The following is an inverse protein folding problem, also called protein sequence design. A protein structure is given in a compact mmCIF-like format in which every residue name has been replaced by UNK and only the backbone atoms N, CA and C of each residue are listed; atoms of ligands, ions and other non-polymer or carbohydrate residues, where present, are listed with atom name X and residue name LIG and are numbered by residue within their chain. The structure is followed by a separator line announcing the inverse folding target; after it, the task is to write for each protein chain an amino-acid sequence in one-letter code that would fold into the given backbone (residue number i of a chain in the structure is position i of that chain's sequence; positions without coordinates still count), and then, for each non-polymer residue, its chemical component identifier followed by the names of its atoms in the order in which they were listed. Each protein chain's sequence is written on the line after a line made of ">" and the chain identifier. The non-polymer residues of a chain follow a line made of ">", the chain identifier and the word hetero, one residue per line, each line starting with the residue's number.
data_IF_652223842218
#
_entry.id   IF_652223842218
#
_cell.length_a   1.000
_cell.length_b   1.000
_cell.length_c   1.000
_cell.angle_alpha   90.00
_cell.angle_beta   90.00
_cell.angle_gamma   90.00
#
_symmetry.space_group_name_H-M   'P 1'
#
loop_
_entity.id
_entity.type
_entity.pdbx_description
1 polymer ?
#
# COMPACT_ATOMS: atom_id res chain seq x y z
N UNK A 1 -8.25 10.66 16.51
CA UNK A 1 -7.82 12.02 15.63
C UNK A 1 -6.74 12.01 15.70
N UNK A 2 -5.98 11.92 14.81
CA UNK A 2 -4.56 12.33 14.53
C UNK A 2 -4.18 14.17 13.88
N UNK A 3 -3.64 14.64 14.86
CA UNK A 3 -2.96 15.69 14.18
C UNK A 3 -1.63 15.69 13.12
N UNK A 4 -1.57 16.52 12.49
CA UNK A 4 -0.47 16.58 11.62
C UNK A 4 -0.05 18.04 12.02
N UNK A 5 1.93 17.63 12.59
CA UNK A 5 2.06 18.93 12.84
C UNK A 5 3.83 18.96 12.00
N UNK A 6 4.02 20.15 12.14
CA UNK A 6 5.25 20.41 11.54
C UNK A 6 6.74 21.06 12.58
N UNK A 7 5.92 21.61 13.93
CA UNK A 7 6.65 22.36 14.80
C UNK A 7 6.02 21.83 15.96
N UNK A 8 6.92 22.49 16.87
CA UNK A 8 6.66 21.77 18.57
C UNK A 8 6.97 23.11 19.42
N UNK A 9 6.06 23.58 20.27
CA UNK A 9 7.04 24.62 21.80
C UNK A 9 6.40 24.29 22.87
N UNK A 10 7.13 24.47 23.71
CA UNK A 10 6.68 24.86 25.34
C UNK A 10 6.32 25.88 25.58
N UNK A 11 5.19 26.18 25.95
CA UNK A 11 4.70 27.57 27.29
C UNK A 11 4.41 26.87 29.01
N UNK A 12 4.54 27.65 29.26
CA UNK A 12 4.03 28.09 30.54
C UNK A 12 3.53 29.49 31.46
N UNK A 13 2.43 28.74 31.78
CA UNK A 13 1.75 30.04 31.87
C UNK A 13 1.37 29.09 33.48
N UNK A 14 0.21 30.18 34.36
CA UNK A 14 -0.13 30.13 35.73
C UNK A 14 -0.64 28.60 36.08
N UNK A 15 -1.03 28.08 35.25
CA UNK A 15 -2.00 26.38 35.26
C UNK A 15 -0.94 25.40 34.99
N UNK A 16 0.34 25.86 34.60
CA UNK A 16 1.11 24.63 34.28
C UNK A 16 2.29 24.82 33.10
N UNK A 17 2.24 23.56 32.54
CA UNK A 17 3.47 23.52 31.29
C UNK A 17 2.61 22.49 30.31
N UNK A 18 2.77 23.50 29.59
CA UNK A 18 2.08 23.01 27.94
C UNK A 18 2.94 22.30 26.47
N UNK A 19 2.67 21.22 26.09
CA UNK A 19 2.97 20.99 24.59
C UNK A 19 2.21 21.58 23.60
N UNK A 20 2.47 22.22 23.10
CA UNK A 20 2.08 23.01 21.60
C UNK A 20 2.87 22.62 20.48
N UNK A 21 1.61 22.15 19.81
CA UNK A 21 2.08 21.31 18.75
C UNK A 21 1.13 22.32 17.28
N UNK A 22 2.40 22.99 16.41
CA UNK A 22 1.67 23.95 14.88
C UNK A 22 1.13 22.82 14.15
N UNK A 23 -0.36 22.71 14.74
CA UNK A 23 -1.06 21.41 13.66
C UNK A 23 -1.55 22.21 12.14
N UNK A 24 -1.48 21.46 11.29
CA UNK A 24 -2.13 21.85 9.94
C UNK A 24 -3.47 22.25 9.93
N UNK A 25 -4.43 21.89 10.45
CA UNK A 25 -6.06 21.77 10.45
C UNK A 25 -6.39 22.78 12.21
N UNK A 26 -6.68 23.85 12.09
CA UNK A 26 -6.84 23.85 13.16
C UNK A 26 -8.75 23.79 14.19
N UNK A 27 -9.42 23.71 12.71
CA UNK A 27 -10.78 23.45 12.76
C UNK A 27 -10.96 21.96 13.90
N UNK A 28 -10.11 21.10 12.90
CA UNK A 28 -9.97 19.60 13.82
C UNK A 28 -9.21 19.74 15.07
N UNK A 29 -8.43 20.37 15.51
CA UNK A 29 -7.49 20.49 16.66
C UNK A 29 -9.19 21.13 17.45
N UNK A 30 -9.54 22.34 17.49
CA UNK A 30 -10.44 22.71 17.95
C UNK A 30 -11.90 21.94 18.35
N UNK A 31 -11.83 20.97 17.33
CA UNK A 31 -13.28 19.77 17.78
C UNK A 31 -13.04 19.16 18.30
N UNK A 32 -11.32 18.31 18.54
CA UNK A 32 -10.61 17.66 19.84
C UNK A 32 -10.74 18.32 21.12
N UNK A 33 -10.24 19.90 21.29
CA UNK A 33 -10.46 20.10 22.26
C UNK A 33 -11.71 20.24 22.85
N UNK A 34 -13.02 20.36 22.29
CA UNK A 34 -14.39 20.58 22.63
C UNK A 34 -14.90 19.19 22.91
N UNK A 35 -14.06 18.07 22.62
CA UNK A 35 -14.69 16.40 23.63
C UNK A 35 -13.77 16.32 24.23
N UNK A 36 -13.06 16.66 25.39
CA UNK A 36 -12.23 16.54 26.15
C UNK A 36 -12.99 17.45 27.08
N UNK A 37 -13.41 15.75 28.37
CA UNK A 37 -14.25 16.67 29.69
C UNK A 37 -13.47 16.89 30.37
N UNK A 38 -13.22 17.74 31.44
CA UNK A 38 -12.98 18.85 32.45
C UNK A 38 -12.84 17.42 33.57
N UNK A 39 -11.98 17.37 34.35
CA UNK A 39 -11.44 16.16 35.08
C UNK A 39 -11.26 14.86 34.88
N UNK A 40 -10.92 14.52 33.07
CA UNK A 40 -10.73 13.23 32.83
C UNK A 40 -8.83 13.69 32.33
N UNK A 41 -8.32 12.89 32.63
CA UNK A 41 -6.76 12.41 32.45
C UNK A 41 -6.76 12.04 30.59
N UNK A 42 -6.30 12.19 30.06
CA UNK A 42 -5.81 11.86 28.40
C UNK A 42 -4.63 11.76 27.82
N UNK A 43 -4.05 10.80 27.27
CA UNK A 43 -2.68 10.60 26.63
C UNK A 43 -2.51 11.31 25.30
N UNK A 44 -1.20 11.62 24.93
CA UNK A 44 -1.19 11.75 23.48
C UNK A 44 0.18 11.29 23.32
N UNK A 45 -0.17 10.47 21.38
CA UNK A 45 1.03 9.87 21.50
C UNK A 45 1.50 10.77 19.94
N UNK A 46 2.85 10.89 20.19
CA UNK A 46 3.64 11.53 19.12
C UNK A 46 4.33 10.38 18.16
N UNK A 47 3.95 10.99 16.91
CA UNK A 47 4.75 9.34 16.23
C UNK A 47 5.49 10.59 15.00
N UNK A 48 6.86 10.30 14.79
CA UNK A 48 7.12 10.61 13.58
C UNK A 48 6.19 10.86 12.31
N UNK A 49 5.96 11.35 11.54
CA UNK A 49 4.92 11.44 10.21
C UNK A 49 5.65 10.18 8.65
N UNK A 50 5.92 9.41 8.96
CA UNK A 50 6.28 8.46 8.02
C UNK A 50 5.10 8.91 6.73
N UNK A 51 5.93 9.61 5.95
CA UNK A 51 4.72 10.08 4.90
C UNK A 51 4.49 8.36 3.97
N UNK A 52 3.03 8.24 4.55
CA UNK A 52 2.44 7.12 3.50
C UNK A 52 2.68 6.79 2.54
N UNK A 53 3.90 7.09 1.64
CA UNK A 53 3.80 7.48 0.43
C UNK A 53 3.32 5.92 -0.07
N UNK A 54 2.40 6.15 -1.07
CA UNK A 54 2.45 5.48 -2.37
C UNK A 54 4.05 5.92 -3.05
N UNK A 55 4.99 5.33 -3.10
CA UNK A 55 6.37 4.81 -3.05
C UNK A 55 6.07 5.74 -4.66
N UNK A 56 7.19 6.67 -5.21
CA UNK A 56 7.52 7.02 -6.61
C UNK A 56 7.23 5.67 -7.48
N UNK A 57 7.88 4.23 -7.22
CA UNK A 57 8.03 3.09 -8.02
C UNK A 57 6.01 2.89 -7.88
N UNK A 58 5.59 2.77 -6.92
CA UNK A 58 4.31 2.26 -7.18
C UNK A 58 3.38 3.26 -7.90
N UNK A 59 3.21 4.55 -8.10
CA UNK A 59 3.08 5.55 -8.77
C UNK A 59 3.86 5.41 -9.87
N UNK A 60 4.41 4.87 -10.40
CA UNK A 60 4.97 4.80 -11.34
C UNK A 60 4.76 3.57 -12.18
N UNK A 61 4.67 2.62 -11.29
CA UNK A 61 3.84 1.36 -11.59
C UNK A 61 2.38 1.48 -12.37
N UNK A 62 1.34 2.01 -11.50
CA UNK A 62 0.24 2.39 -11.90
C UNK A 62 0.24 3.05 -13.04
N UNK A 63 0.94 3.92 -13.44
CA UNK A 63 1.41 4.76 -14.09
C UNK A 63 1.24 3.91 -15.89
N UNK A 64 2.16 2.94 -15.85
CA UNK A 64 2.46 2.32 -16.92
C UNK A 64 1.55 0.78 -16.93
N UNK A 65 0.49 0.75 -16.24
CA UNK A 65 -0.58 -0.08 -16.60
C UNK A 65 -1.75 0.29 -16.93
N UNK A 66 -1.85 2.00 -16.74
CA UNK A 66 -2.66 3.01 -17.43
C UNK A 66 -2.37 3.05 -18.71
N UNK A 67 -0.95 3.43 -19.11
CA UNK A 67 -0.72 3.13 -20.90
C UNK A 67 -1.06 2.19 -21.43
N UNK A 68 -0.42 0.78 -20.89
CA UNK A 68 -0.84 -0.40 -21.08
C UNK A 68 -2.66 -0.71 -21.63
N UNK A 69 -3.77 -0.22 -20.18
CA UNK A 69 -4.52 -0.60 -20.78
C UNK A 69 -5.43 0.49 -21.69
N UNK A 70 -4.51 1.63 -21.95
CA UNK A 70 -4.83 2.77 -23.08
C UNK A 70 -4.66 1.90 -24.67
N UNK A 71 -3.31 1.58 -24.52
CA UNK A 71 -3.32 0.79 -26.30
C UNK A 71 -3.79 -0.59 -26.32
N UNK A 72 -3.94 -1.15 -25.05
CA UNK A 72 -4.60 -3.14 -25.16
C UNK A 72 -6.11 -2.62 -25.49
N UNK A 73 -6.65 -1.84 -24.99
CA UNK A 73 -8.13 -1.91 -24.38
C UNK A 73 -8.55 -2.85 -23.15
N UNK A 74 -7.21 -3.04 -22.28
CA UNK A 74 -7.60 -4.22 -21.08
C UNK A 74 -7.90 -3.43 -20.01
N UNK A 75 -8.53 -3.59 -19.23
CA UNK A 75 -8.63 -2.70 -17.56
C UNK A 75 -7.52 -2.61 -17.03
N UNK A 76 -6.94 -1.54 -16.45
CA UNK A 76 -5.93 -1.31 -15.68
C UNK A 76 -5.13 -2.29 -14.57
N UNK A 77 -6.53 -2.54 -14.07
CA UNK A 77 -6.79 -3.51 -12.94
C UNK A 77 -6.86 -5.43 -13.26
N UNK A 78 -6.94 -5.59 -14.45
CA UNK A 78 -6.84 -6.63 -15.01
C UNK A 78 -5.46 -7.41 -15.37
N UNK A 79 -4.80 -5.96 -16.03
CA UNK A 79 -3.35 -5.97 -16.40
C UNK A 79 -2.63 -6.23 -14.95
N UNK A 80 -2.72 -5.85 -13.96
CA UNK A 80 -1.92 -5.64 -12.51
C UNK A 80 -2.11 -6.94 -12.05
N UNK A 81 -3.53 -7.61 -12.18
CA UNK A 81 -3.61 -8.90 -11.80
C UNK A 81 -2.80 -10.06 -12.60
N UNK A 82 -2.65 -10.03 -13.76
CA UNK A 82 -1.79 -10.84 -15.05
C UNK A 82 -0.06 -10.88 -14.21
N UNK A 83 0.55 -9.43 -13.70
CA UNK A 83 2.10 -9.11 -13.13
C UNK A 83 1.80 -10.32 -11.91
N UNK A 84 0.72 -10.11 -10.72
CA UNK A 84 0.72 -10.31 -9.74
C UNK A 84 1.20 -12.33 -9.75
N UNK A 85 0.78 -12.77 -10.57
CA UNK A 85 0.78 -13.93 -10.88
C UNK A 85 2.26 -14.73 -11.43
N UNK A 86 2.65 -13.45 -12.31
CA UNK A 86 4.36 -14.03 -12.93
C UNK A 86 5.21 -13.70 -11.73
N UNK A 87 5.29 -13.06 -10.68
CA UNK A 87 6.17 -12.93 -9.82
C UNK A 87 6.65 -14.09 -9.19
N UNK A 88 7.55 -14.60 -8.88
CA UNK A 88 8.03 -15.87 -8.35
C UNK A 88 8.04 -15.28 -6.59
N UNK A 89 8.05 -17.29 -6.25
CA UNK A 89 7.71 -16.80 -4.64
C UNK A 89 6.88 -15.88 -4.00
N UNK A 90 5.46 -15.67 -4.96
CA UNK A 90 4.36 -14.95 -4.43
C UNK A 90 2.87 -15.68 -4.42
N UNK A 91 3.34 -17.09 -3.40
CA UNK A 91 2.04 -17.75 -3.85
C UNK A 91 2.47 -19.06 -3.02
N UNK A 92 1.23 -19.59 -2.36
CA UNK A 92 0.89 -20.42 -1.33
C UNK A 92 -0.21 -21.49 -1.54
N UNK A 93 0.03 -22.67 -1.66
CA UNK A 93 -0.95 -23.71 -2.00
C UNK A 93 -2.06 -23.79 -0.64
N UNK A 94 -2.95 -23.81 -0.82
CA UNK A 94 -4.05 -23.83 0.27
C UNK A 94 -5.00 -24.92 0.13
N UNK A 95 -4.80 -26.70 0.63
CA UNK A 95 -5.53 -27.34 0.66
C UNK A 95 -7.08 -26.97 1.10
N UNK A 96 -8.26 -27.86 0.33
CA UNK A 96 -9.47 -27.27 1.01
C UNK A 96 -10.12 -28.95 0.56
N UNK A 97 -11.58 -29.16 1.51
CA UNK A 97 -12.30 -30.32 1.58
C UNK A 97 -13.05 -30.50 0.71
N UNK A 98 -14.36 -29.40 0.64
CA UNK A 98 -15.05 -29.51 -0.22
C UNK A 98 -15.22 -27.77 -1.15
N UNK A 99 -16.51 -27.84 -1.83
CA UNK A 99 -16.81 -26.82 -2.38
C UNK A 99 -17.14 -25.31 -1.83
N UNK A 100 -17.27 -25.95 -0.53
CA UNK A 100 -18.08 -24.84 0.66
C UNK A 100 -16.75 -23.61 0.98
N UNK A 101 -15.65 -24.54 1.27
CA UNK A 101 -14.60 -24.06 2.07
C UNK A 101 -13.72 -23.80 0.84
N UNK A 102 -13.75 -24.04 0.04
CA UNK A 102 -12.84 -23.56 -1.47
C UNK A 102 -13.41 -22.14 -1.96
N UNK A 103 -14.95 -21.99 -1.77
CA UNK A 103 -15.40 -20.68 -1.97
C UNK A 103 -14.82 -19.60 -0.99
N UNK A 104 -15.15 -19.76 0.46
CA UNK A 104 -14.75 -19.37 1.51
C UNK A 104 -13.09 -18.88 1.36
N UNK A 105 -12.19 -19.84 1.21
CA UNK A 105 -10.86 -19.38 1.11
C UNK A 105 -11.04 -18.76 -0.08
N UNK A 106 -11.68 -18.56 -1.27
CA UNK A 106 -10.97 -17.69 -2.37
C UNK A 106 -11.86 -16.01 -1.89
N UNK A 107 -12.74 -15.97 -1.05
CA UNK A 107 -13.49 -15.04 -0.84
C UNK A 107 -12.73 -14.03 0.16
N UNK A 108 -12.32 -14.51 1.34
CA UNK A 108 -11.59 -14.24 2.50
C UNK A 108 -10.45 -13.70 1.76
N UNK A 109 -9.40 -14.51 0.60
CA UNK A 109 -8.78 -13.90 0.23
C UNK A 109 -8.39 -12.61 -0.93
N UNK A 110 -9.19 -12.76 -1.77
CA UNK A 110 -9.49 -11.60 -2.48
C UNK A 110 -9.61 -10.11 -1.80
N UNK A 111 -10.80 -10.48 -0.71
CA UNK A 111 -10.76 -9.67 0.05
C UNK A 111 -9.90 -8.66 1.04
N UNK A 112 -8.71 -8.93 0.62
CA UNK A 112 -8.10 -8.20 1.57
C UNK A 112 -7.24 -7.21 0.39
N UNK A 113 -7.74 -7.29 -0.60
CA UNK A 113 -7.49 -6.06 -2.05
C UNK A 113 -7.21 -6.66 -3.20
N UNK A 114 -6.96 -5.73 -4.18
CA UNK A 114 -6.87 -6.25 -5.75
C UNK A 114 -5.82 -7.15 -6.10
N UNK A 115 -4.90 -6.99 -5.37
CA UNK A 115 -3.70 -8.16 -5.46
C UNK A 115 -3.51 -9.49 -5.27
N UNK A 116 -4.45 -9.97 -4.52
CA UNK A 116 -4.55 -10.67 -3.88
C UNK A 116 -5.43 -11.59 -4.70
N UNK A 117 -4.67 -12.72 -5.15
CA UNK A 117 -5.26 -12.97 -6.43
C UNK A 117 -5.02 -14.61 -6.24
N UNK A 118 -6.17 -15.04 -6.65
CA UNK A 118 -6.76 -17.06 -6.36
C UNK A 118 -6.94 -17.60 -7.73
N UNK A 119 -6.08 -18.76 -8.09
CA UNK A 119 -6.24 -19.57 -8.89
C UNK A 119 -6.40 -21.31 -8.11
N UNK A 120 -6.91 -21.76 -9.27
CA UNK A 120 -7.29 -23.06 -9.14
C UNK A 120 -6.31 -24.02 -9.55
N UNK A 121 -5.95 -24.65 -8.73
CA UNK A 121 -4.46 -25.51 -8.51
C UNK A 121 -4.60 -26.88 -9.34
N UNK A 122 -5.75 -27.22 -9.42
CA UNK A 122 -6.71 -28.42 -9.12
C UNK A 122 -6.07 -29.71 -7.81
N UNK A 123 -6.86 -30.72 -7.65
CA UNK A 123 -6.21 -31.62 -6.80
C UNK A 123 -6.43 -31.06 -5.42
N UNK A 124 -7.55 -30.46 -5.27
CA UNK A 124 -8.24 -29.64 -3.95
C UNK A 124 -7.10 -28.60 -3.43
N UNK A 125 -6.52 -28.34 -4.09
CA UNK A 125 -5.38 -26.79 -4.00
C UNK A 125 -5.90 -25.78 -4.72
N UNK A 126 -5.70 -24.97 -3.90
CA UNK A 126 -5.59 -23.05 -4.35
C UNK A 126 -4.52 -22.51 -4.38
N UNK A 127 -4.11 -22.27 -5.43
CA UNK A 127 -3.18 -21.68 -5.28
C UNK A 127 -3.51 -19.84 -4.86
N UNK A 128 -2.80 -19.07 -3.54
CA UNK A 128 -2.97 -18.21 -3.75
C UNK A 128 -1.83 -16.99 -3.66
N UNK A 129 -2.33 -16.25 -4.53
CA UNK A 129 -1.25 -14.90 -4.38
C UNK A 129 -1.12 -13.93 -4.03
N UNK A 130 0.14 -13.63 -3.29
CA UNK A 130 0.19 -12.22 -2.02
C UNK A 130 0.07 -10.64 -3.15
N UNK A 131 -0.72 -9.80 -2.88
CA UNK A 131 -0.38 -8.70 -3.48
C UNK A 131 0.76 -7.70 -3.01
N UNK A 132 0.83 -7.08 -3.66
CA UNK A 132 2.06 -5.79 -4.23
C UNK A 132 2.61 -5.37 -3.30
N UNK A 133 1.57 -4.97 -2.26
CA UNK A 133 1.48 -4.40 -0.82
C UNK A 133 2.41 -4.83 -0.16
N UNK A 134 2.64 -6.32 0.19
CA UNK A 134 3.75 -7.24 0.70
C UNK A 134 5.02 -7.47 0.06
N UNK A 135 4.99 -6.99 -0.71
CA UNK A 135 6.77 -7.55 -1.72
C UNK A 135 7.67 -6.51 -0.56
N UNK A 136 8.65 -7.37 -1.10
CA UNK A 136 9.88 -6.82 -1.05
C UNK A 136 10.24 -6.11 -1.61
N UNK A 137 11.67 -5.18 -1.53
CA UNK A 137 12.38 -4.47 -2.73
C UNK A 137 12.63 -5.12 -3.72
N UNK A 138 13.04 -5.93 -4.03
CA UNK A 138 13.51 -7.37 -5.00
C UNK A 138 12.19 -7.65 -5.93
N UNK A 139 11.26 -7.86 -5.38
CA UNK A 139 9.87 -8.01 -5.84
C UNK A 139 8.90 -7.31 -6.36
N UNK A 140 9.13 -5.97 -5.67
CA UNK A 140 8.90 -4.83 -6.28
C UNK A 140 9.52 -3.82 -7.45
N UNK A 141 10.70 -4.46 -7.85
CA UNK A 141 11.41 -4.06 -8.64
C UNK A 141 11.13 -5.07 -9.74
N UNK A 142 10.93 -6.70 -9.77
CA UNK A 142 10.23 -7.43 -11.01
C UNK A 142 9.07 -6.76 -11.77
N UNK A 143 8.08 -6.55 -10.34
CA UNK A 143 6.94 -6.09 -10.89
C UNK A 143 7.44 -4.95 -11.99
N UNK A 144 8.19 -3.75 -11.58
CA UNK A 144 7.98 -2.75 -12.71
C UNK A 144 8.96 -3.68 -13.34
N UNK A 145 9.66 -4.05 -13.64
CA UNK A 145 10.45 -4.74 -14.77
C UNK A 145 9.39 -5.53 -16.07
N UNK A 146 8.64 -6.41 -15.37
CA UNK A 146 7.46 -6.53 -16.15
C UNK A 146 6.68 -5.63 -17.22
N UNK A 147 6.45 -4.49 -16.62
CA UNK A 147 5.49 -3.81 -17.17
C UNK A 147 6.05 -2.94 -17.77
N UNK A 148 7.31 -2.56 -17.64
CA UNK A 148 8.56 -1.90 -18.56
C UNK A 148 8.67 -2.36 -19.83
N UNK A 149 8.79 -3.90 -19.75
CA UNK A 149 9.56 -4.98 -20.81
C UNK A 149 8.07 -4.49 -21.90
N UNK A 150 6.82 -4.38 -21.17
CA UNK A 150 5.58 -4.61 -22.07
C UNK A 150 5.20 -3.60 -22.95
N UNK A 151 5.81 -2.45 -21.82
CA UNK A 151 5.37 -1.22 -22.28
C UNK A 151 6.42 -0.77 -23.86
N UNK A 152 7.83 -1.41 -23.57
CA UNK A 152 8.65 -1.10 -24.44
C UNK A 152 8.40 -1.99 -25.60
N UNK A 153 7.46 -3.23 -25.67
CA UNK A 153 7.24 -4.05 -26.81
C UNK A 153 6.36 -3.04 -27.18
N UNK A 154 5.28 -2.17 -26.83
CA UNK A 154 4.37 -1.36 -27.36
C UNK A 154 4.87 -0.40 -27.81
N UNK A 155 6.15 -0.04 -27.93
CA UNK A 155 6.30 1.78 -28.04
C UNK A 155 6.46 2.30 -27.31
N UNK A 156 5.46 2.05 -26.02
CA UNK A 156 5.56 3.10 -24.73
C UNK A 156 6.74 3.69 -24.34
N UNK A 157 7.23 4.99 -24.14
CA UNK A 157 8.21 5.48 -23.96
C UNK A 157 8.19 5.42 -22.28
N UNK A 158 8.91 4.98 -21.64
CA UNK A 158 9.22 4.47 -19.87
C UNK A 158 10.62 5.29 -19.62
N UNK A 159 10.41 5.91 -18.21
CA UNK A 159 11.74 6.42 -17.23
C UNK A 159 12.71 5.93 -17.59
N UNK A 160 13.74 6.68 -17.53
CA UNK A 160 15.26 6.49 -17.48
C UNK A 160 15.59 5.15 -16.38
N UNK A 161 16.15 4.19 -16.95
CA UNK A 161 16.67 2.61 -15.64
C UNK A 161 17.21 3.51 -14.71
N UNK A 162 18.01 4.69 -14.03
CA UNK A 162 18.82 4.97 -12.74
C UNK A 162 17.43 5.32 -12.49
N UNK A 163 16.68 6.21 -13.00
CA UNK A 163 15.51 6.71 -12.26
C UNK A 163 14.63 6.27 -11.56
N UNK A 164 14.37 5.06 -12.71
CA UNK A 164 13.43 3.24 -11.80
C UNK A 164 14.20 2.76 -10.52
N UNK A 165 15.73 2.83 -10.91
CA UNK A 165 15.79 2.08 -10.02
C UNK A 165 16.37 3.11 -8.33
N UNK A 166 16.28 4.27 -8.39
CA UNK A 166 16.19 5.15 -7.65
C UNK A 166 14.78 4.92 -6.87
N UNK A 167 13.71 4.61 -7.36
CA UNK A 167 12.46 4.96 -6.91
C UNK A 167 12.20 3.30 -6.10
N UNK A 168 12.59 2.24 -6.29
CA UNK A 168 13.32 1.25 -6.20
C UNK A 168 13.40 0.84 -5.36
N UNK A 169 14.90 1.54 -4.86
CA UNK A 169 15.61 1.55 -3.75
C UNK A 169 15.08 2.39 -2.65
N UNK A 170 14.35 3.52 -2.76
CA UNK A 170 13.28 4.62 -1.77
C UNK A 170 11.91 3.41 -1.82
N UNK A 171 11.91 2.50 -2.04
CA UNK A 171 10.49 1.92 -1.81
C UNK A 171 10.66 1.35 -0.37
N UNK A 172 10.04 1.18 0.35
CA UNK A 172 9.58 0.82 1.91
C UNK A 172 8.39 -0.21 1.50
N UNK A 173 8.22 -1.68 1.43
CA UNK A 173 6.80 -2.04 2.37
C UNK A 173 6.28 -1.71 3.18
N UNK A 174 5.19 -1.97 3.27
CA UNK A 174 4.00 -1.16 4.24
C UNK A 174 4.71 -2.50 5.50
N UNK A 175 4.60 -1.37 6.91
CA UNK A 175 4.71 -2.71 8.21
C UNK A 175 4.00 -3.83 8.40
N UNK A 176 4.35 -5.06 8.02
CA UNK A 176 3.61 -6.22 8.31
C UNK A 176 3.01 -5.69 10.22
N UNK A 177 1.51 -5.52 10.14
CA UNK A 177 0.77 -5.73 11.78
C UNK A 177 1.06 -7.14 11.82
N UNK A 178 1.70 -7.43 12.40
CA UNK A 178 1.77 -9.04 12.62
C UNK A 178 1.03 -8.79 13.90
#
# INVERSE_FOLDING_TARGET
>A
MTHEFDRAEVRRDECGVWLCLRVKNPWMARKQIGLMKAGKWFIAEIKRKIERRSSKANRYFWKLCGMLAAVSGVRKEDIYRSYIIEIGDNSRFVPYIDEAQRKLIWTLWESQGLGWVVEDAGQNLLCCYYGSSTYDTRQMGRLIDLVVQDCKDQDIETAPPGDILRWINDWKPEARAV
#
